data_IF_702195097591
#
_entry.id   IF_702195097591
#
_cell.length_a   1.000
_cell.length_b   1.000
_cell.length_c   1.000
_cell.angle_alpha   90.00
_cell.angle_beta   90.00
_cell.angle_gamma   90.00
#
_symmetry.space_group_name_H-M   'P 1'
#
loop_
_entity.id
_entity.type
_entity.pdbx_description
1 polymer ?
#
# COMPACT_ATOMS: atom_id res chain seq x y z
N UNK A 1 25.50 23.55 -0.25
CA UNK A 1 24.68 23.09 -0.05
C UNK A 1 24.53 21.52 -0.27
N UNK A 2 24.98 20.69 0.19
CA UNK A 2 24.41 18.88 0.24
C UNK A 2 23.25 19.05 -0.82
N UNK A 3 22.73 17.89 -1.54
CA UNK A 3 22.14 17.78 -1.85
C UNK A 3 20.58 17.28 -1.38
N UNK A 4 20.80 16.82 -0.04
CA UNK A 4 19.52 16.36 1.04
C UNK A 4 19.04 17.78 1.95
N UNK A 5 19.93 18.92 1.89
CA UNK A 5 19.11 19.62 2.46
C UNK A 5 18.43 20.64 1.77
N UNK A 6 18.96 20.99 0.29
CA UNK A 6 18.14 21.30 -0.50
C UNK A 6 16.84 20.57 -0.59
N UNK A 7 16.46 19.39 -1.09
CA UNK A 7 15.55 19.16 -0.77
C UNK A 7 14.85 18.65 -0.03
N UNK A 8 15.07 19.22 1.72
CA UNK A 8 14.79 19.33 2.52
C UNK A 8 13.93 20.39 2.85
N UNK A 9 14.76 21.74 2.38
CA UNK A 9 13.99 23.13 2.03
C UNK A 9 13.07 23.38 0.96
N UNK A 10 12.77 22.32 0.21
CA UNK A 10 11.73 22.25 -1.03
C UNK A 10 10.85 21.61 -0.59
N UNK A 11 11.41 20.64 -0.13
CA UNK A 11 9.48 20.31 0.57
C UNK A 11 8.89 20.80 2.04
N UNK A 12 9.77 21.45 2.57
CA UNK A 12 9.80 22.52 3.60
C UNK A 12 8.62 23.56 3.15
N UNK A 13 9.22 24.37 1.58
CA UNK A 13 8.49 25.17 1.01
C UNK A 13 7.23 24.96 0.83
N UNK A 14 7.30 23.65 0.43
CA UNK A 14 6.37 22.60 -0.40
C UNK A 14 4.98 23.10 0.83
N UNK A 15 5.34 22.26 1.58
CA UNK A 15 4.60 21.95 3.16
C UNK A 15 4.07 23.70 3.86
N UNK A 16 4.51 24.46 3.68
CA UNK A 16 4.67 25.72 3.86
C UNK A 16 3.57 26.24 3.33
N UNK A 17 3.60 26.34 2.02
CA UNK A 17 2.38 26.90 1.03
C UNK A 17 1.15 26.23 0.80
N UNK A 18 1.38 24.65 1.13
CA UNK A 18 -0.07 23.71 1.54
C UNK A 18 -0.80 24.39 2.54
N UNK A 19 -0.09 24.58 3.45
CA UNK A 19 -0.89 25.31 5.09
C UNK A 19 -1.61 26.22 4.84
N UNK A 20 -0.42 27.11 4.14
CA UNK A 20 -0.88 28.78 3.53
C UNK A 20 -3.00 28.65 2.60
N UNK A 21 -2.45 27.64 2.09
CA UNK A 21 -3.97 27.58 0.96
C UNK A 21 -4.90 27.18 2.19
N UNK A 22 -5.11 26.60 3.36
CA UNK A 22 -6.07 26.51 3.81
C UNK A 22 -6.20 25.12 4.92
N UNK A 23 -4.85 24.30 4.66
CA UNK A 23 -5.29 22.51 5.11
C UNK A 23 -4.09 22.79 6.73
N UNK A 24 -5.17 22.03 7.11
CA UNK A 24 -4.19 21.74 7.97
C UNK A 24 -3.05 20.54 7.29
N UNK A 25 -1.34 20.26 7.72
CA UNK A 25 -1.13 19.12 7.06
C UNK A 25 -0.18 18.46 8.06
N UNK A 26 -1.00 17.04 7.68
CA UNK A 26 -0.77 15.90 8.97
C UNK A 26 0.56 15.18 7.94
N UNK A 27 1.45 14.08 8.54
CA UNK A 27 2.08 13.27 7.84
C UNK A 27 1.06 11.67 7.71
N UNK A 28 1.32 11.31 6.87
CA UNK A 28 0.84 10.15 6.95
C UNK A 28 1.48 9.12 7.66
N UNK A 29 1.71 8.95 8.78
CA UNK A 29 2.20 8.08 9.75
C UNK A 29 2.29 6.51 9.40
N UNK A 30 1.01 5.87 8.85
CA UNK A 30 0.86 4.92 8.89
C UNK A 30 1.77 4.44 7.36
N UNK A 31 2.44 5.27 6.73
CA UNK A 31 3.10 4.86 5.07
C UNK A 31 4.41 5.52 5.65
N UNK A 32 5.26 5.09 4.66
CA UNK A 32 6.80 5.26 4.88
C UNK A 32 6.96 6.69 4.28
N UNK A 33 6.52 6.73 2.97
CA UNK A 33 6.71 7.45 2.04
C UNK A 33 6.52 8.83 2.67
N UNK A 34 6.83 10.18 1.98
CA UNK A 34 6.60 11.45 2.16
C UNK A 34 4.77 11.84 1.91
N UNK A 35 3.70 11.65 2.74
CA UNK A 35 2.42 11.64 2.22
C UNK A 35 1.73 12.56 3.04
N UNK A 36 1.43 13.32 2.88
CA UNK A 36 0.36 14.40 3.38
C UNK A 36 -0.91 14.56 3.43
N UNK A 37 -1.69 14.03 4.47
CA UNK A 37 -3.11 14.44 4.36
C UNK A 37 -3.10 16.11 4.12
N UNK A 38 -3.76 16.60 3.29
CA UNK A 38 -4.16 18.37 3.00
C UNK A 38 -5.32 18.40 3.27
N UNK A 39 -6.24 18.69 4.05
CA UNK A 39 -7.48 18.46 3.95
C UNK A 39 -8.04 17.10 3.59
N UNK A 40 -9.45 16.58 2.76
CA UNK A 40 -9.66 15.53 2.53
C UNK A 40 -8.52 15.08 1.56
N UNK A 41 -7.24 15.04 1.04
CA UNK A 41 -6.44 14.58 0.02
C UNK A 41 -5.43 13.99 0.74
N UNK A 42 -5.14 13.19 0.09
CA UNK A 42 -3.36 11.96 0.83
C UNK A 42 -2.92 12.96 -1.07
N UNK A 43 -1.70 13.34 -0.08
CA UNK A 43 -0.59 14.18 -1.28
C UNK A 43 0.59 13.81 -1.25
N UNK A 44 1.19 12.72 -1.94
CA UNK A 44 2.64 12.48 -2.31
C UNK A 44 3.34 13.69 -2.19
N UNK A 45 4.32 14.17 -2.01
CA UNK A 45 5.30 14.99 -2.14
C UNK A 45 6.52 14.41 -2.88
N UNK A 46 7.02 14.80 -3.98
CA UNK A 46 8.43 14.91 -4.07
C UNK A 46 9.29 15.85 -4.76
N UNK A 47 10.21 15.93 -4.60
CA UNK A 47 11.06 17.22 -4.70
C UNK A 47 12.25 16.91 -5.19
N UNK A 48 12.61 17.62 -6.37
CA UNK A 48 13.74 18.03 -7.22
C UNK A 48 14.28 19.39 -7.26
N UNK A 49 15.74 19.39 -6.76
CA UNK A 49 15.91 20.32 -7.27
C UNK A 49 16.57 21.19 -8.94
N UNK A 50 16.79 22.27 -8.86
CA UNK A 50 17.12 23.08 -10.41
C UNK A 50 18.32 22.35 -10.82
N UNK A 51 18.24 21.62 -11.69
CA UNK A 51 19.98 20.98 -12.53
C UNK A 51 19.52 21.17 -14.43
N UNK A 52 18.96 21.36 -14.52
CA UNK A 52 18.01 21.26 -16.13
C UNK A 52 17.36 20.50 -16.39
N UNK A 53 16.75 18.99 -15.68
CA UNK A 53 16.01 18.14 -15.13
C UNK A 53 15.39 18.37 -14.29
N UNK A 54 13.91 17.74 -14.17
CA UNK A 54 13.49 17.20 -12.92
C UNK A 54 13.51 15.45 -12.83
N UNK A 55 14.60 14.88 -11.93
CA UNK A 55 14.09 13.33 -11.78
C UNK A 55 14.05 13.00 -10.52
N UNK A 56 12.55 12.90 -10.01
CA UNK A 56 12.03 11.86 -8.62
C UNK A 56 12.29 10.28 -9.11
N UNK A 57 12.90 9.37 -8.05
CA UNK A 57 12.27 8.03 -7.99
C UNK A 57 11.11 7.97 -7.02
N UNK A 58 10.29 7.06 -7.54
CA UNK A 58 8.98 6.47 -7.21
C UNK A 58 9.15 5.05 -6.75
N UNK A 59 9.03 4.94 -5.78
CA UNK A 59 9.41 3.29 -5.31
C UNK A 59 7.41 2.84 -5.55
N UNK A 60 7.56 1.24 -6.58
CA UNK A 60 6.07 0.68 -6.83
C UNK A 60 5.45 0.80 -5.73
N UNK A 61 6.14 0.15 -4.50
CA UNK A 61 5.28 0.16 -3.38
C UNK A 61 4.29 1.24 -3.08
N UNK A 62 5.05 2.61 -2.84
CA UNK A 62 4.76 3.65 -2.06
C UNK A 62 3.80 4.30 -3.14
N UNK A 63 3.97 4.16 -4.71
CA UNK A 63 3.08 4.59 -5.43
C UNK A 63 1.82 3.67 -5.41
N UNK A 64 1.46 2.29 -5.18
CA UNK A 64 0.68 1.52 -4.68
C UNK A 64 -0.23 2.00 -3.63
N UNK A 65 0.71 1.67 -2.98
CA UNK A 65 -0.07 2.38 -1.24
C UNK A 65 -0.94 3.52 -1.61
N UNK A 66 -0.27 4.51 -2.05
CA UNK A 66 -0.76 6.12 -2.00
C UNK A 66 -1.89 6.14 -3.10
N UNK A 67 -1.76 5.39 -3.91
CA UNK A 67 -2.84 5.27 -5.33
C UNK A 67 -4.32 4.56 -4.61
N UNK A 68 -4.26 3.51 -3.20
CA UNK A 68 -5.24 3.19 -2.76
C UNK A 68 -5.59 3.74 -1.66
N UNK A 69 -5.24 5.27 -1.61
CA UNK A 69 -6.12 6.30 -0.24
C UNK A 69 -7.16 6.99 -1.62
N UNK A 70 -7.88 7.01 -0.60
CA UNK A 70 -9.01 8.00 -1.03
C UNK A 70 -8.90 9.39 -1.14
N UNK A 71 -9.34 10.29 -2.53
CA UNK A 71 -8.68 11.18 -2.76
C UNK A 71 -7.46 11.30 -3.20
N UNK A 72 -6.32 10.73 -3.71
CA UNK A 72 -5.26 10.62 -3.80
C UNK A 72 -4.04 11.13 -5.10
N UNK A 73 -3.17 11.89 -4.69
CA UNK A 73 -2.70 13.00 -5.59
C UNK A 73 -1.22 12.58 -5.14
N UNK A 74 -0.29 13.05 -6.51
CA UNK A 74 1.45 13.56 -6.31
C UNK A 74 1.50 14.82 -6.73
N UNK A 75 2.53 15.06 -5.84
CA UNK A 75 2.97 16.52 -6.20
C UNK A 75 4.37 16.52 -6.29
N UNK A 76 4.77 16.41 -7.37
CA UNK A 76 6.30 16.65 -8.25
C UNK A 76 6.20 18.13 -8.46
N UNK A 77 7.33 18.47 -7.00
CA UNK A 77 8.22 20.01 -7.14
C UNK A 77 9.06 19.65 -7.72
N UNK A 78 9.52 20.93 -8.77
CA UNK A 78 10.16 20.99 -9.74
C UNK A 78 11.30 22.04 -9.40
N UNK A 79 12.52 22.20 -8.80
CA UNK A 79 12.86 23.31 -8.31
C UNK A 79 12.35 24.20 -7.19
N UNK A 80 11.13 24.59 -7.55
CA UNK A 80 10.70 25.80 -6.60
C UNK A 80 9.07 25.38 -6.44
N UNK A 81 8.37 25.61 -5.80
CA UNK A 81 7.23 25.36 -4.99
C UNK A 81 5.87 26.17 -6.17
N UNK A 82 6.32 27.15 -6.74
CA UNK A 82 5.63 27.72 -8.31
C UNK A 82 6.09 26.66 -9.76
N UNK A 83 6.53 25.65 -9.55
CA UNK A 83 6.82 24.77 -10.62
C UNK A 83 6.42 23.62 -9.99
N UNK A 84 5.30 23.13 -9.42
CA UNK A 84 4.43 21.81 -9.40
C UNK A 84 3.57 21.64 -9.75
N UNK A 85 3.94 20.18 -10.49
CA UNK A 85 2.57 19.31 -10.68
C UNK A 85 2.09 18.65 -10.31
N UNK A 86 0.88 18.83 -9.97
CA UNK A 86 -0.25 18.11 -8.50
C UNK A 86 -1.09 17.83 -9.32
N UNK A 87 -0.94 15.96 -9.73
CA UNK A 87 -1.71 15.07 -10.43
C UNK A 87 -2.48 13.97 -9.73
N UNK A 88 -3.65 13.39 -9.67
CA UNK A 88 -4.24 12.37 -9.18
C UNK A 88 -3.83 11.35 -9.47
N UNK A 89 -3.50 10.55 -8.36
CA UNK A 89 -2.46 8.91 -8.21
C UNK A 89 -3.22 8.08 -10.03
N UNK A 90 -4.56 7.99 -9.84
CA UNK A 90 -5.38 7.13 -10.85
C UNK A 90 -4.69 7.75 -11.93
N UNK A 91 -4.02 9.14 -12.61
CA UNK A 91 -3.48 9.28 -13.75
C UNK A 91 -2.17 8.78 -13.97
N UNK A 92 -1.53 9.57 -12.82
CA UNK A 92 -0.17 8.65 -12.98
C UNK A 92 -0.03 7.14 -12.67
N UNK A 93 -0.88 6.21 -12.31
CA UNK A 93 -0.86 5.04 -11.93
C UNK A 93 -0.89 4.36 -13.72
N UNK A 94 -1.65 5.35 -14.59
CA UNK A 94 -1.45 4.84 -15.84
C UNK A 94 -0.98 4.65 -16.69
N UNK A 95 0.17 5.78 -16.47
CA UNK A 95 1.20 6.45 -17.00
C UNK A 95 2.49 5.65 -16.54
N UNK A 96 2.13 4.91 -15.35
CA UNK A 96 3.69 4.07 -14.84
C UNK A 96 4.14 2.84 -15.59
N UNK A 97 3.81 1.89 -16.56
CA UNK A 97 3.49 0.84 -17.27
C UNK A 97 4.39 1.45 -18.13
N UNK A 98 4.51 2.65 -18.37
CA UNK A 98 5.29 3.31 -19.46
C UNK A 98 6.37 4.22 -19.29
N UNK A 99 6.59 4.24 -18.29
CA UNK A 99 7.96 4.45 -17.58
C UNK A 99 9.05 3.71 -17.59
N UNK A 100 10.13 4.37 -17.64
CA UNK A 100 11.30 2.80 -16.93
C UNK A 100 11.05 3.20 -15.49
N UNK A 101 11.01 1.48 -14.74
CA UNK A 101 11.89 1.25 -13.72
C UNK A 101 13.49 0.64 -13.51
N UNK A 102 14.25 0.41 -12.48
CA UNK A 102 15.17 0.23 -12.01
C UNK A 102 14.53 -1.66 -11.74
N UNK A 103 15.59 -2.15 -11.49
CA UNK A 103 16.07 -4.20 -11.06
C UNK A 103 14.76 -3.68 -9.72
N UNK A 104 15.01 -2.55 -9.04
CA UNK A 104 14.84 -2.19 -7.59
C UNK A 104 13.02 -2.11 -7.45
N UNK A 105 12.81 -2.04 -8.72
CA UNK A 105 10.91 -1.17 -8.66
C UNK A 105 11.09 0.16 -8.77
N UNK A 106 11.77 0.98 -8.66
CA UNK A 106 11.98 2.49 -8.08
C UNK A 106 11.15 2.88 -10.18
N UNK A 107 10.57 3.52 -10.01
CA UNK A 107 10.01 4.40 -11.43
C UNK A 107 11.02 5.59 -11.28
N UNK A 108 11.64 5.93 -12.74
CA UNK A 108 12.53 6.83 -13.31
C UNK A 108 11.88 8.12 -13.70
N UNK A 109 10.59 8.71 -12.33
CA UNK A 109 10.28 9.99 -13.40
C UNK A 109 10.95 10.89 -13.95
N UNK A 110 10.87 11.40 -15.30
CA UNK A 110 11.74 12.59 -15.83
C UNK A 110 10.65 13.60 -15.98
N UNK A 111 10.72 14.57 -15.56
CA UNK A 111 10.02 16.01 -15.99
C UNK A 111 11.18 16.82 -16.79
N UNK A 112 10.98 17.13 -17.82
CA UNK A 112 11.31 18.14 -18.87
C UNK A 112 11.32 19.69 -18.06
N UNK A 113 11.85 20.67 -18.42
CA UNK A 113 11.66 21.97 -18.09
C UNK A 113 10.36 22.64 -18.71
N UNK A 114 10.17 21.98 -19.60
CA UNK A 114 8.52 22.26 -20.07
C UNK A 114 7.41 21.60 -19.88
N UNK A 115 7.61 21.09 -18.60
CA UNK A 115 6.26 20.25 -18.07
C UNK A 115 6.39 18.90 -19.05
N UNK A 116 7.18 18.38 -19.22
CA UNK A 116 6.78 16.78 -19.85
C UNK A 116 7.34 15.73 -19.51
N UNK A 117 6.69 14.80 -19.01
CA UNK A 117 6.71 13.14 -18.60
C UNK A 117 7.40 12.82 -19.39
N UNK A 118 8.67 12.22 -19.56
CA UNK A 118 9.37 11.57 -20.42
C UNK A 118 8.76 9.79 -20.39
N UNK A 119 8.31 9.12 -21.41
CA UNK A 119 8.02 7.90 -21.38
C UNK A 119 8.53 7.08 -22.02
N UNK A 120 8.45 5.83 -22.34
CA UNK A 120 9.72 4.68 -23.11
C UNK A 120 9.29 4.78 -24.44
N UNK A 121 10.35 5.16 -25.09
CA UNK A 121 10.28 5.47 -26.48
C UNK A 121 11.49 6.78 -26.83
N UNK A 122 11.66 6.69 -27.55
CA UNK A 122 12.60 7.81 -28.22
C UNK A 122 11.81 9.03 -28.81
N UNK A 123 11.68 9.99 -27.71
CA UNK A 123 11.15 11.75 -28.12
C UNK A 123 9.50 11.13 -27.57
N UNK A 124 8.94 10.43 -26.59
CA UNK A 124 7.34 10.21 -26.52
C UNK A 124 7.30 10.64 -25.07
N UNK A 125 6.78 11.98 -24.89
CA UNK A 125 6.49 12.90 -23.88
C UNK A 125 5.16 13.18 -23.37
N UNK A 126 4.66 12.89 -22.20
CA UNK A 126 3.39 13.80 -22.14
C UNK A 126 3.39 14.50 -21.24
N UNK A 127 2.49 15.68 -21.65
CA UNK A 127 2.40 16.67 -21.29
C UNK A 127 2.20 17.01 -19.67
N UNK A 128 2.31 17.65 -18.91
CA UNK A 128 1.86 17.56 -17.63
C UNK A 128 1.29 19.27 -17.41
N UNK A 129 1.05 20.42 -18.32
CA UNK A 129 0.44 21.49 -18.56
C UNK A 129 -0.83 21.51 -17.82
N UNK A 130 -2.02 20.71 -17.74
CA UNK A 130 -3.31 21.16 -16.75
C UNK A 130 -2.74 20.29 -15.28
N UNK A 131 -1.76 19.94 -14.94
CA UNK A 131 -1.42 19.39 -13.36
C UNK A 131 -0.66 20.66 -13.13
N UNK A 132 0.05 21.49 -13.72
CA UNK A 132 0.85 22.73 -13.17
C UNK A 132 0.24 23.85 -12.10
N UNK A 133 0.53 23.60 -11.20
CA UNK A 133 0.51 24.60 -10.13
C UNK A 133 -1.31 24.79 -9.92
N UNK A 134 -1.67 23.21 -10.57
CA UNK A 134 -3.24 22.93 -9.84
C UNK A 134 -3.47 22.79 -8.62
N UNK A 135 -3.33 23.75 -7.96
CA UNK A 135 -3.70 23.46 -6.63
C UNK A 135 -5.09 23.23 -5.96
N UNK A 136 -6.29 23.77 -6.75
CA UNK A 136 -7.57 23.49 -6.60
C UNK A 136 -7.49 21.64 -6.80
N UNK A 137 -6.92 20.90 -7.23
CA UNK A 137 -7.53 19.73 -7.06
C UNK A 137 -7.00 18.81 -5.86
N UNK A 138 -6.78 19.35 -4.71
CA UNK A 138 -5.96 19.36 -3.70
C UNK A 138 -6.93 20.13 -2.75
N UNK A 139 -7.21 21.16 -2.95
CA UNK A 139 -8.45 22.23 -2.26
C UNK A 139 -9.44 21.74 -2.03
N UNK A 140 -10.24 21.02 -2.85
CA UNK A 140 -11.49 20.99 -3.01
C UNK A 140 -11.62 19.67 -2.54
N UNK A 141 -12.49 19.50 -1.72
CA UNK A 141 -13.14 18.32 -0.75
C UNK A 141 -13.66 17.63 -2.30
N UNK A 142 -12.89 16.61 -2.49
CA UNK A 142 -14.06 15.74 -3.35
C UNK A 142 -14.87 15.54 -2.96
N UNK A 143 -16.36 15.64 -4.09
CA UNK A 143 -17.86 15.64 -3.84
C UNK A 143 -17.78 13.94 -3.89
N UNK A 144 -17.63 13.57 -2.87
CA UNK A 144 -17.57 12.18 -2.77
C UNK A 144 -18.65 12.08 -1.55
N UNK A 145 -19.73 12.37 -1.52
CA UNK A 145 -21.07 11.73 -0.61
C UNK A 145 -20.66 10.41 -0.30
N UNK A 146 -19.73 10.32 0.99
CA UNK A 146 -19.45 9.17 1.76
C UNK A 146 -18.47 9.43 2.36
N UNK A 147 -18.41 8.67 3.84
CA UNK A 147 -16.94 8.14 5.14
C UNK A 147 -15.84 8.52 4.45
N UNK A 148 -15.16 9.05 4.14
CA UNK A 148 -13.51 9.04 3.58
C UNK A 148 -13.11 8.01 4.64
N UNK A 149 -12.16 7.39 3.80
CA UNK A 149 -11.55 5.77 4.75
C UNK A 149 -10.67 6.15 5.26
N UNK A 150 -10.00 6.01 6.16
CA UNK A 150 -8.73 6.38 6.58
C UNK A 150 -7.70 5.79 6.22
N UNK A 151 -6.58 6.69 6.03
CA UNK A 151 -5.23 6.10 5.85
C UNK A 151 -4.70 4.86 6.53
N UNK A 152 -4.96 4.63 7.43
CA UNK A 152 -4.80 3.17 8.22
C UNK A 152 -5.61 2.06 7.87
N UNK A 153 -6.93 2.20 7.00
CA UNK A 153 -7.64 1.52 7.10
C UNK A 153 -7.50 1.35 5.46
N UNK A 154 -7.45 1.99 4.58
CA UNK A 154 -6.73 1.99 3.34
C UNK A 154 -5.76 1.05 3.43
N UNK A 155 -4.44 1.08 4.15
CA UNK A 155 -3.48 0.83 3.98
C UNK A 155 -3.72 -0.89 4.80
N UNK A 156 -4.67 -1.13 6.10
CA UNK A 156 -5.05 -2.03 6.22
C UNK A 156 -5.69 -3.17 5.04
N UNK A 157 -6.73 -2.84 4.13
CA UNK A 157 -6.72 -3.30 2.93
C UNK A 157 -5.69 -3.63 2.24
N UNK A 158 -4.64 -2.88 1.60
CA UNK A 158 -3.53 -2.78 1.01
C UNK A 158 -2.87 -4.19 1.49
N UNK A 159 -2.71 -4.25 2.66
CA UNK A 159 -1.96 -5.62 2.95
C UNK A 159 -2.64 -7.12 3.17
N UNK A 160 -4.21 -6.78 3.45
CA UNK A 160 -5.10 -7.68 3.03
C UNK A 160 -5.50 -8.17 1.71
N UNK A 161 -4.52 -7.60 0.51
CA UNK A 161 -4.93 -7.42 -0.92
C UNK A 161 -3.59 -8.44 -1.45
N UNK A 162 -2.53 -7.62 -0.91
CA UNK A 162 -1.15 -8.14 -1.17
C UNK A 162 -1.28 -9.65 -0.53
N UNK A 163 -1.67 -9.86 0.73
CA UNK A 163 -1.79 -11.35 1.30
C UNK A 163 -2.66 -12.13 0.66
N UNK A 164 -3.54 -11.78 0.14
CA UNK A 164 -4.40 -12.36 -0.73
C UNK A 164 -4.35 -13.05 -1.87
N UNK A 165 -3.50 -11.79 -2.45
CA UNK A 165 -2.72 -12.13 -4.31
C UNK A 165 -1.26 -13.49 -4.13
N UNK A 166 -0.91 -13.12 -3.05
CA UNK A 166 0.44 -14.09 -2.73
C UNK A 166 0.17 -15.41 -2.67
N UNK A 167 -1.38 -15.93 -1.46
CA UNK A 167 -1.14 -16.81 -1.16
C UNK A 167 -1.94 -17.69 -2.97
N UNK A 168 -2.72 -16.76 -3.43
CA UNK A 168 -3.23 -17.25 -4.81
C UNK A 168 -2.28 -17.96 -5.84
N UNK A 169 -0.93 -16.71 -6.01
CA UNK A 169 0.29 -17.15 -6.71
C UNK A 169 1.12 -18.79 -6.07
N UNK A 170 1.10 -18.63 -4.62
CA UNK A 170 1.32 -19.77 -4.59
C UNK A 170 0.35 -21.23 -4.75
N UNK A 171 -0.56 -20.73 -5.29
CA UNK A 171 -1.34 -21.74 -5.42
C UNK A 171 -2.51 -22.07 -4.39
N UNK A 172 -2.81 -21.55 -3.41
CA UNK A 172 -3.54 -21.86 -2.33
C UNK A 172 -5.27 -21.38 -1.98
N UNK A 173 -6.09 -21.53 -1.79
CA UNK A 173 -7.34 -20.97 -1.69
C UNK A 173 -7.18 -20.00 -0.62
N UNK A 174 -7.92 -18.85 -0.28
CA UNK A 174 -7.68 -17.43 0.27
C UNK A 174 -9.04 -17.23 0.19
N UNK A 175 -9.44 -16.87 2.41
CA UNK A 175 -10.29 -15.97 2.72
C UNK A 175 -9.95 -14.97 3.08
N UNK A 176 -11.09 -13.77 3.25
CA UNK A 176 -10.89 -12.67 3.69
C UNK A 176 -12.18 -12.36 3.96
N UNK A 177 -12.93 -11.70 5.38
CA UNK A 177 -14.49 -11.48 5.58
C UNK A 177 -14.59 -9.99 4.97
N UNK A 178 -13.17 -9.11 5.13
CA UNK A 178 -13.66 -8.05 4.39
C UNK A 178 -13.84 -7.61 3.01
N UNK A 179 -15.23 -8.29 2.40
CA UNK A 179 -15.33 -8.61 0.87
C UNK A 179 -15.55 -7.46 0.33
N UNK A 180 -15.98 -6.28 0.74
CA UNK A 180 -16.38 -5.38 0.56
C UNK A 180 -15.24 -3.91 0.12
N UNK A 181 -14.28 -4.17 0.61
CA UNK A 181 -13.35 -3.30 0.95
C UNK A 181 -12.53 -3.94 -0.60
N UNK A 182 -11.72 -2.46 -1.50
CA UNK A 182 -10.94 -2.27 -2.34
C UNK A 182 -9.39 -2.67 -2.09
N UNK A 183 -8.96 -3.07 -2.65
CA UNK A 183 -7.38 -3.24 -3.41
C UNK A 183 -7.33 -3.33 -4.94
N UNK A 184 -6.55 -2.05 -5.68
CA UNK A 184 -6.18 -1.71 -6.74
C UNK A 184 -7.59 -1.44 -7.40
N UNK A 185 -8.64 -1.22 -7.07
CA UNK A 185 -10.18 -1.15 -7.11
C UNK A 185 -10.93 -2.29 -7.48
N UNK A 186 -10.13 -3.21 -7.42
CA UNK A 186 -10.97 -4.30 -6.87
C UNK A 186 -11.68 -4.86 -5.83
N UNK A 187 -12.31 -5.03 -5.31
CA UNK A 187 -12.94 -6.01 -4.11
C UNK A 187 -12.23 -7.05 -3.90
N UNK A 188 -12.28 -7.36 -2.41
CA UNK A 188 -11.17 -8.39 -1.69
C UNK A 188 -12.31 -9.43 -2.10
N UNK A 189 -13.74 -9.34 -2.55
CA UNK A 189 -14.63 -10.46 -2.71
C UNK A 189 -14.15 -11.25 -3.92
N UNK A 190 -13.30 -10.41 -4.73
CA UNK A 190 -13.13 -10.60 -6.41
C UNK A 190 -11.97 -11.39 -6.51
N UNK A 191 -10.99 -11.24 -5.37
CA UNK A 191 -9.62 -11.21 -4.94
C UNK A 191 -9.24 -12.77 -4.14
N UNK A 192 -10.07 -12.85 -3.40
CA UNK A 192 -9.99 -14.34 -2.67
C UNK A 192 -10.73 -15.38 -3.58
N UNK A 193 -10.28 -16.68 -3.05
CA UNK A 193 -10.86 -17.98 -4.28
C UNK A 193 -11.96 -18.74 -3.35
N UNK A 194 -12.54 -18.29 -2.30
CA UNK A 194 -13.36 -18.86 -1.29
C UNK A 194 -14.40 -18.06 -0.97
N UNK A 195 -15.62 -17.85 -1.04
CA UNK A 195 -16.81 -16.78 -0.73
C UNK A 195 -17.17 -16.91 0.75
N UNK A 196 -16.83 -17.78 1.11
CA UNK A 196 -17.19 -18.23 2.28
C UNK A 196 -16.02 -19.14 3.27
N UNK A 197 -15.78 -18.31 4.57
CA UNK A 197 -14.98 -19.11 5.45
C UNK A 197 -15.40 -21.05 5.69
N UNK A 198 -14.33 -22.03 5.37
CA UNK A 198 -14.59 -23.29 5.44
C UNK A 198 -14.63 -23.39 7.05
N UNK A 199 -15.99 -24.37 7.22
CA UNK A 199 -15.87 -25.20 8.65
C UNK A 199 -14.63 -25.68 8.96
N UNK A 200 -14.26 -25.77 9.80
CA UNK A 200 -13.13 -26.74 10.53
C UNK A 200 -13.84 -27.29 11.89
N UNK A 201 -13.56 -28.25 11.99
CA UNK A 201 -13.98 -29.49 13.22
C UNK A 201 -13.53 -29.32 14.21
N UNK A 202 -12.10 -28.67 14.41
CA UNK A 202 -11.31 -28.11 15.81
C UNK A 202 -11.62 -26.86 15.63
N UNK A 203 -11.79 -26.06 15.15
CA UNK A 203 -12.23 -24.38 15.25
C UNK A 203 -13.18 -23.57 15.46
N UNK A 204 -13.40 -22.85 16.47
CA UNK A 204 -14.66 -22.01 16.20
C UNK A 204 -14.92 -21.18 15.35
N UNK A 205 -15.87 -21.44 14.43
CA UNK A 205 -16.15 -20.81 13.38
C UNK A 205 -16.20 -19.45 13.41
N UNK A 206 -16.85 -18.68 14.25
CA UNK A 206 -17.18 -17.02 14.60
C UNK A 206 -16.24 -16.62 14.49
N UNK A 207 -15.35 -17.36 15.37
CA UNK A 207 -13.98 -16.13 15.57
C UNK A 207 -12.65 -16.69 14.12
N UNK A 208 -12.84 -17.77 13.82
CA UNK A 208 -12.03 -17.86 12.52
C UNK A 208 -12.16 -17.25 11.29
N UNK A 209 -13.72 -17.14 11.18
CA UNK A 209 -14.10 -16.35 10.18
C UNK A 209 -13.90 -15.04 9.80
N UNK A 210 -13.92 -14.22 11.20
CA UNK A 210 -12.97 -12.71 11.50
C UNK A 210 -11.50 -12.54 11.10
N UNK A 211 -10.89 -13.71 10.74
CA UNK A 211 -9.28 -13.75 10.83
C UNK A 211 -9.28 -12.51 9.48
N UNK A 212 -8.30 -11.58 9.57
CA UNK A 212 -8.41 -10.76 8.55
C UNK A 212 -7.82 -11.73 6.89
N UNK A 213 -6.76 -12.69 7.16
CA UNK A 213 -6.60 -13.01 5.82
C UNK A 213 -6.46 -15.06 6.56
N UNK A 214 -6.89 -15.61 5.69
CA UNK A 214 -6.41 -17.12 5.82
C UNK A 214 -6.09 -17.55 4.06
N UNK A 215 -4.95 -18.66 4.52
CA UNK A 215 -4.95 -19.68 2.89
C UNK A 215 -5.44 -21.08 3.31
N UNK A 216 -5.73 -21.64 2.63
CA UNK A 216 -6.10 -23.08 2.83
C UNK A 216 -5.06 -24.02 1.85
N UNK A 217 -5.08 -24.94 2.15
CA UNK A 217 -5.04 -25.79 1.12
C UNK A 217 -5.87 -27.13 0.85
N UNK A 218 -6.04 -27.05 -0.48
CA UNK A 218 -7.08 -28.08 -0.89
C UNK A 218 -6.70 -29.12 -1.01
N UNK A 219 -7.49 -30.24 -0.22
CA UNK A 219 -7.26 -31.98 -0.42
C UNK A 219 -8.19 -32.31 -0.94
N UNK A 220 -8.70 -33.09 -1.98
CA UNK A 220 -10.13 -33.53 -2.28
C UNK A 220 -11.08 -32.88 -2.11
N UNK A 221 -12.31 -32.67 -1.12
CA UNK A 221 -12.79 -31.61 -1.32
C UNK A 221 -13.60 -31.15 0.21
N UNK A 222 -11.72 -30.59 1.17
CA UNK A 222 -11.52 -30.75 2.38
C UNK A 222 -10.58 -29.63 2.06
N UNK A 223 -11.10 -28.86 3.37
CA UNK A 223 -9.56 -27.14 3.48
C UNK A 223 -9.17 -27.52 4.75
N UNK A 224 -7.61 -27.13 4.56
CA UNK A 224 -6.96 -27.55 5.67
C UNK A 224 -6.17 -25.69 6.47
N UNK A 225 -6.30 -24.90 7.02
CA UNK A 225 -5.88 -24.14 7.20
C UNK A 225 -4.07 -24.32 7.16
N UNK A 226 -3.61 -23.43 6.12
CA UNK A 226 -2.08 -23.59 5.99
C UNK A 226 -1.31 -22.08 6.41
N UNK A 227 -2.21 -20.80 6.43
CA UNK A 227 -1.28 -19.68 7.33
C UNK A 227 -2.66 -18.89 7.29
N UNK A 228 -2.29 -18.09 8.42
CA UNK A 228 -3.62 -17.21 8.96
C UNK A 228 -2.60 -16.06 9.51
N UNK A 229 -3.16 -14.96 9.25
CA UNK A 229 -2.79 -13.40 8.96
C UNK A 229 -3.53 -12.51 10.10
N UNK A 230 -3.13 -11.72 10.80
CA UNK A 230 -4.15 -10.49 11.55
C UNK A 230 -3.28 -9.49 11.09
N UNK A 231 -3.49 -8.50 10.55
CA UNK A 231 -2.90 -6.84 10.21
C UNK A 231 -3.66 -6.08 11.31
N UNK A 232 -2.36 -5.80 12.09
CA UNK A 232 -2.36 -4.66 13.51
C UNK A 232 -2.01 -3.86 12.80
N UNK A 233 -2.80 -2.53 12.74
CA UNK A 233 -2.36 -1.18 12.36
C UNK A 233 -2.53 -0.47 13.70
N UNK A 234 -3.75 -0.09 14.14
CA UNK A 234 -3.94 0.62 15.41
C UNK A 234 -4.66 -0.08 16.32
N UNK A 235 -5.27 -1.49 15.93
CA UNK A 235 -5.65 -2.36 16.30
C UNK A 235 -4.93 -3.16 17.69
N UNK A 236 -5.87 -3.36 18.40
CA UNK A 236 -5.13 -4.08 19.82
C UNK A 236 -4.64 -5.62 19.20
N UNK A 237 -3.37 -6.06 19.22
CA UNK A 237 -2.24 -7.32 18.96
C UNK A 237 -3.05 -7.81 19.54
N UNK A 238 -3.44 -8.34 20.64
CA UNK A 238 -4.12 -8.97 21.72
C UNK A 238 -5.26 -9.32 21.14
N UNK A 239 -6.16 -8.77 20.36
CA UNK A 239 -7.33 -9.05 19.70
C UNK A 239 -7.13 -9.96 18.17
N UNK A 240 -6.35 -9.63 17.69
CA UNK A 240 -6.01 -10.64 16.60
C UNK A 240 -4.97 -11.65 17.05
N UNK A 241 -4.32 -11.77 17.59
CA UNK A 241 -3.80 -13.28 18.46
C UNK A 241 -4.92 -13.84 19.37
N UNK A 242 -5.97 -13.55 20.34
CA UNK A 242 -7.03 -13.90 20.20
C UNK A 242 -7.83 -14.97 18.97
N UNK A 243 -8.08 -14.42 18.10
CA UNK A 243 -8.73 -14.82 16.91
C UNK A 243 -7.46 -15.86 16.20
N UNK A 244 -6.58 -15.86 16.24
CA UNK A 244 -5.66 -17.10 15.82
C UNK A 244 -5.16 -17.83 16.39
N UNK A 245 -5.50 -17.95 17.91
CA UNK A 245 -5.60 -19.05 18.52
C UNK A 245 -6.52 -19.76 18.38
N UNK A 246 -7.74 -19.70 17.74
CA UNK A 246 -8.79 -20.54 17.24
C UNK A 246 -8.14 -21.68 15.99
N UNK A 247 -6.95 -21.31 15.63
CA UNK A 247 -6.30 -22.26 14.96
C UNK A 247 -5.16 -23.22 15.48
N UNK A 248 -5.24 -22.98 17.02
CA UNK A 248 -4.37 -23.49 17.37
C UNK A 248 -4.32 -24.85 17.57
N UNK A 249 -5.60 -26.12 17.66
CA UNK A 249 -5.63 -27.63 17.17
C UNK A 249 -4.79 -27.94 15.60
N UNK A 250 -4.09 -27.00 14.67
CA UNK A 250 -3.87 -27.14 13.53
C UNK A 250 -2.65 -26.54 13.10
N UNK A 251 -1.85 -27.58 12.56
CA UNK A 251 -0.86 -27.38 11.98
C UNK A 251 -0.02 -25.94 10.86
N UNK A 252 -1.27 -25.18 11.56
CA UNK A 252 -0.89 -23.46 10.27
C UNK A 252 -0.05 -22.72 11.31
N UNK A 253 0.70 -22.25 10.23
CA UNK A 253 1.58 -21.07 10.12
C UNK A 253 0.41 -19.18 10.54
N UNK A 254 0.74 -18.65 11.77
CA UNK A 254 0.36 -17.93 12.33
C UNK A 254 0.94 -16.40 12.00
N UNK A 255 0.38 -15.42 12.09
CA UNK A 255 1.54 -14.23 11.41
C UNK A 255 0.69 -13.23 12.09
N UNK A 256 1.02 -11.99 13.04
CA UNK A 256 0.52 -11.32 13.12
C UNK A 256 1.31 -9.59 12.40
N UNK A 257 0.77 -9.16 11.28
CA UNK A 257 1.78 -8.27 10.39
C UNK A 257 1.10 -6.69 11.40
N UNK A 258 2.83 -6.08 11.54
CA UNK A 258 2.64 -5.02 12.59
C UNK A 258 3.81 -4.51 12.27
N UNK A 259 4.24 -3.18 12.76
CA UNK A 259 5.42 -2.76 13.17
C UNK A 259 5.55 -2.51 14.59
N UNK A 260 4.45 -3.08 15.43
CA UNK A 260 4.56 -2.57 16.79
C UNK A 260 5.03 -3.81 17.74
N UNK A 261 6.34 -4.10 17.01
CA UNK A 261 6.85 -5.40 17.76
C UNK A 261 7.06 -5.60 19.10
N UNK A 262 7.34 -4.18 19.84
CA UNK A 262 7.73 -4.12 21.19
C UNK A 262 5.83 -4.66 22.03
N UNK A 263 4.96 -4.15 21.71
CA UNK A 263 3.62 -4.38 22.28
C UNK A 263 3.28 -5.88 21.78
N UNK A 264 3.91 -6.79 20.56
CA UNK A 264 3.62 -7.82 19.92
C UNK A 264 4.45 -9.18 21.33
N UNK A 265 5.38 -8.68 21.07
CA UNK A 265 6.16 -9.34 22.34
C UNK A 265 5.61 -9.19 23.66
N UNK A 266 5.15 -8.34 24.03
CA UNK A 266 4.34 -8.07 25.59
C UNK A 266 2.87 -9.17 25.68
N UNK A 267 2.17 -9.35 24.52
CA UNK A 267 1.15 -9.87 24.46
C UNK A 267 1.69 -11.32 24.08
N UNK A 268 2.92 -11.97 23.39
CA UNK A 268 3.61 -13.24 23.69
C UNK A 268 3.73 -13.50 25.04
N UNK A 269 4.13 -13.06 25.59
CA UNK A 269 4.60 -12.97 27.19
C UNK A 269 3.06 -13.43 28.12
N UNK A 270 2.23 -12.94 27.62
CA UNK A 270 1.08 -13.54 28.27
C UNK A 270 0.69 -14.76 27.93
N UNK A 271 0.73 -15.27 26.58
CA UNK A 271 0.20 -16.35 25.96
C UNK A 271 1.20 -17.22 25.78
N UNK A 272 2.30 -17.64 26.46
CA UNK A 272 3.19 -18.98 26.22
C UNK A 272 3.13 -19.77 25.63
N UNK A 273 1.88 -20.40 25.47
CA UNK A 273 1.58 -21.50 24.90
C UNK A 273 1.28 -20.97 23.25
N UNK A 274 1.28 -19.60 22.41
CA UNK A 274 1.01 -18.99 21.89
C UNK A 274 2.49 -18.43 20.89
N UNK A 275 3.38 -18.34 21.90
CA UNK A 275 4.82 -17.78 21.52
C UNK A 275 5.40 -18.41 20.58
N UNK A 276 5.48 -19.71 20.03
CA UNK A 276 6.46 -20.24 19.32
C UNK A 276 5.52 -20.53 18.11
N UNK A 277 4.15 -20.30 18.26
CA UNK A 277 4.07 -20.44 16.96
C UNK A 277 2.99 -18.95 16.41
N UNK A 278 3.37 -17.80 16.61
CA UNK A 278 2.83 -16.74 16.01
C UNK A 278 3.50 -15.68 15.88
N UNK A 279 4.22 -15.77 14.91
CA UNK A 279 5.15 -14.69 13.96
C UNK A 279 5.01 -13.13 13.62
N UNK A 280 5.49 -12.83 14.09
CA UNK A 280 5.34 -10.89 13.84
C UNK A 280 5.98 -10.44 12.67
N UNK A 281 5.57 -10.01 11.90
CA UNK A 281 5.87 -9.58 10.34
C UNK A 281 5.76 -8.17 10.07
N UNK A 282 6.86 -7.44 9.93
CA UNK A 282 6.81 -6.09 9.48
C UNK A 282 5.95 -5.90 8.51
N UNK A 283 4.93 -4.33 8.59
CA UNK A 283 4.26 -4.72 7.22
C UNK A 283 4.53 -4.23 5.98
N UNK A 284 5.78 -3.42 6.10
CA UNK A 284 6.84 -3.78 4.80
C UNK A 284 7.10 -4.76 4.21
N UNK A 285 7.33 -5.46 4.97
CA UNK A 285 8.20 -7.42 4.42
C UNK A 285 6.96 -7.92 3.55
N UNK A 286 5.81 -7.69 3.75
CA UNK A 286 4.48 -8.25 3.77
C UNK A 286 4.55 -7.02 1.58
N UNK A 287 5.03 -5.71 1.85
CA UNK A 287 5.03 -4.91 0.77
C UNK A 287 6.12 -5.82 -0.57
N UNK A 288 7.15 -5.79 0.16
CA UNK A 288 8.40 -6.32 -0.74
C UNK A 288 8.17 -7.91 -1.21
N UNK A 289 7.54 -8.39 -0.37
CA UNK A 289 7.09 -10.29 -0.40
C UNK A 289 6.46 -10.38 -1.81
N UNK A 290 5.30 -9.21 -1.67
CA UNK A 290 3.64 -9.03 -2.83
C UNK A 290 4.74 -8.93 -4.12
N UNK A 291 5.58 -8.03 -4.28
CA UNK A 291 6.19 -7.49 -5.03
C UNK A 291 7.04 -8.50 -6.33
N UNK A 292 8.08 -9.29 -5.02
CA UNK A 292 8.89 -10.21 -5.55
C UNK A 292 7.82 -11.56 -5.88
N UNK A 293 6.76 -11.51 -5.32
CA UNK A 293 6.04 -12.76 -5.76
C UNK A 293 5.41 -12.43 -7.26
N UNK A 294 4.98 -11.14 -7.69
CA UNK A 294 4.42 -10.18 -8.47
C UNK A 294 4.96 -10.81 -9.31
N UNK A 295 6.40 -10.09 -9.71
CA UNK A 295 7.67 -10.00 -10.58
C UNK A 295 8.12 -11.37 -10.79
N UNK A 296 7.99 -12.48 -9.92
CA UNK A 296 8.27 -13.71 -10.42
C UNK A 296 7.17 -14.27 -11.56
N UNK A 297 5.96 -14.28 -10.73
CA UNK A 297 4.58 -14.38 -11.67
C UNK A 297 4.85 -13.83 -13.05
N UNK A 298 4.95 -12.62 -13.29
CA UNK A 298 5.01 -11.81 -14.80
C UNK A 298 6.50 -12.62 -15.42
N UNK A 299 7.75 -13.05 -15.11
CA UNK A 299 8.39 -13.48 -15.42
C UNK A 299 8.23 -14.92 -16.06
N UNK A 300 7.75 -15.70 -14.88
CA UNK A 300 7.25 -16.55 -15.65
C UNK A 300 5.98 -16.90 -16.72
N UNK A 301 5.03 -15.89 -16.61
CA UNK A 301 4.73 -15.94 -18.11
C UNK A 301 4.92 -15.02 -19.23
N UNK A 302 6.14 -14.49 -19.13
CA UNK A 302 7.27 -14.12 -20.35
C UNK A 302 7.83 -15.11 -20.76
N UNK A 303 8.33 -16.04 -20.00
CA UNK A 303 8.92 -17.16 -20.29
C UNK A 303 7.71 -18.39 -20.55
N UNK A 304 7.16 -18.34 -20.35
CA UNK A 304 5.87 -19.57 -20.58
C UNK A 304 5.60 -20.86 -19.88
N UNK A 305 6.13 -20.66 -18.10
CA UNK A 305 5.91 -21.28 -16.89
C UNK A 305 5.17 -21.29 -15.91
#
# INVERSE_FOLDING_TARGET
MTHSKLADELLGDFLHHVRALGGDVEPVKVLRSNTYKVGNSHVLARVAADTGKYFFGLNYINAEEVANLDNSFVAFVCGDVGSSVIMPMSDLMKLLPQISHDRNGEFKINITKDFKLALKGRGNREPLNDFLNNWDLIKSPARTAGEVTSAEESFHTVLQGRLIEIGKDRGLQTYSPNRAKKFNNVPLSELTTLDKCPDLQFANHDSLRNIDVIWFRETGKQFYPHSAFEVELSTGIWSGVGRLAALREYTTNLFVVSNEHKRFEQVMQSQPELHSRVKNVATDHVGVLYSAETRLRDLRREIGI
#
